data_IF_679704154209
#
_entry.id   IF_679704154209
#
_cell.length_a   1.000
_cell.length_b   1.000
_cell.length_c   1.000
_cell.angle_alpha   90.00
_cell.angle_beta   90.00
_cell.angle_gamma   90.00
#
_symmetry.space_group_name_H-M   'P 1'
#
loop_
_entity.id
_entity.type
_entity.pdbx_description
1 polymer ?
#
# COMPACT_ATOMS: atom_id res chain seq x y z
N UNK A 1 -0.68 3.88 0.88
CA UNK A 1 -2.29 4.18 1.33
C UNK A 1 -2.20 4.96 2.59
N UNK A 2 -3.41 5.80 1.90
CA UNK A 2 -3.13 7.35 2.97
C UNK A 2 -4.27 6.44 4.52
N UNK A 3 -3.12 6.93 5.87
CA UNK A 3 -4.14 6.53 6.96
C UNK A 3 -4.91 7.55 6.96
N UNK A 4 -6.56 7.77 6.87
CA UNK A 4 -7.20 8.62 7.15
C UNK A 4 -7.47 8.67 8.31
N UNK A 5 -7.60 9.75 9.61
CA UNK A 5 -7.56 9.95 10.91
C UNK A 5 -8.84 10.12 11.05
N UNK A 6 -9.36 10.66 10.06
CA UNK A 6 -11.23 11.31 10.10
C UNK A 6 -12.44 10.71 9.48
N UNK A 7 -12.26 9.47 9.75
CA UNK A 7 -13.40 8.42 9.46
C UNK A 7 -14.15 8.10 10.38
N UNK A 8 -15.27 8.63 10.09
CA UNK A 8 -16.57 8.75 11.39
C UNK A 8 -16.74 7.48 12.54
N UNK A 9 -15.96 6.27 11.87
CA UNK A 9 -16.03 5.10 12.19
C UNK A 9 -14.60 4.47 12.75
N UNK A 10 -14.67 3.47 13.90
CA UNK A 10 -13.77 3.35 14.45
C UNK A 10 -12.79 2.78 13.71
N UNK A 11 -11.56 2.30 14.06
CA UNK A 11 -10.19 1.32 13.68
C UNK A 11 -11.06 -0.23 13.55
N UNK A 12 -11.44 -0.75 14.75
CA UNK A 12 -12.22 -1.95 14.89
C UNK A 12 -13.22 -2.15 14.09
N UNK A 13 -14.21 -1.29 13.98
CA UNK A 13 -15.79 -1.26 13.75
C UNK A 13 -15.27 -1.50 11.70
N UNK A 14 -14.28 -0.79 11.16
CA UNK A 14 -13.70 -1.02 10.15
C UNK A 14 -13.33 -2.17 9.59
N UNK A 15 -12.24 -2.80 11.04
CA UNK A 15 -11.48 -4.32 10.38
C UNK A 15 -12.82 -5.28 10.47
N UNK A 16 -13.98 -4.89 11.15
CA UNK A 16 -14.94 -6.14 11.48
C UNK A 16 -15.64 -5.86 10.20
N UNK A 17 -16.18 -5.25 9.34
CA UNK A 17 -16.92 -4.63 8.17
C UNK A 17 -15.70 -5.67 7.35
N UNK A 18 -14.56 -5.30 6.95
CA UNK A 18 -13.35 -5.78 6.09
C UNK A 18 -12.79 -7.05 6.68
N UNK A 19 -13.46 -7.64 7.54
CA UNK A 19 -13.01 -8.91 8.25
C UNK A 19 -12.74 -10.51 6.82
N UNK A 20 -14.10 -10.29 6.23
CA UNK A 20 -13.58 -11.51 5.15
C UNK A 20 -12.71 -11.38 4.09
N UNK A 21 -11.62 -9.99 4.26
CA UNK A 21 -10.74 -10.31 3.33
C UNK A 21 -9.14 -10.35 4.06
N UNK A 22 -9.26 -10.63 5.12
CA UNK A 22 -8.64 -10.83 5.66
C UNK A 22 -8.14 -12.42 6.70
N UNK A 23 -7.24 -13.02 7.12
CA UNK A 23 -7.09 -14.46 7.69
C UNK A 23 -7.07 -13.89 9.05
N UNK A 24 -7.44 -15.17 10.22
CA UNK A 24 -7.70 -14.42 11.26
C UNK A 24 -6.59 -14.56 11.97
N UNK A 25 -5.27 -14.71 11.40
CA UNK A 25 -3.98 -14.32 12.26
C UNK A 25 -3.55 -12.79 11.83
N UNK A 26 -4.10 -12.40 10.49
CA UNK A 26 -3.78 -11.05 9.90
C UNK A 26 -5.02 -10.24 11.42
N UNK A 27 -6.63 -10.34 11.37
CA UNK A 27 -7.26 -10.15 12.21
C UNK A 27 -6.90 -9.98 13.63
N UNK A 28 -6.34 -11.11 14.31
CA UNK A 28 -6.41 -10.89 15.67
C UNK A 28 -4.61 -10.40 15.93
N UNK A 29 -4.21 -10.08 14.98
CA UNK A 29 -2.94 -8.90 15.35
C UNK A 29 -3.09 -7.75 15.02
N UNK A 30 -4.18 -7.02 14.55
CA UNK A 30 -4.98 -6.02 13.96
C UNK A 30 -5.91 -5.47 15.23
N UNK A 31 -6.53 -6.40 15.89
CA UNK A 31 -7.57 -6.56 16.75
C UNK A 31 -6.96 -6.15 18.39
N UNK A 32 -5.64 -6.74 18.17
CA UNK A 32 -4.68 -6.52 19.78
C UNK A 32 -3.81 -5.55 19.28
N UNK A 33 -3.72 -5.04 18.93
CA UNK A 33 -3.10 -3.55 18.48
C UNK A 33 -3.14 -2.67 19.91
N UNK A 34 -2.50 -1.99 20.26
CA UNK A 34 -2.66 -1.20 21.82
C UNK A 34 -3.38 0.01 21.84
N UNK A 35 -3.31 0.42 20.49
CA UNK A 35 -4.12 2.18 20.58
C UNK A 35 -4.85 1.75 19.02
N UNK A 36 -5.87 2.94 19.25
CA UNK A 36 -6.98 3.15 17.68
C UNK A 36 -5.75 3.25 16.31
N UNK A 37 -4.90 4.19 16.62
CA UNK A 37 -3.88 4.37 15.29
C UNK A 37 -2.82 3.11 15.09
N UNK A 38 -2.26 2.75 15.91
CA UNK A 38 -1.81 1.70 15.54
C UNK A 38 -2.94 0.11 15.29
N UNK A 39 -3.76 -0.02 15.48
CA UNK A 39 -5.29 -0.44 14.80
C UNK A 39 -4.62 -0.57 12.85
N UNK A 40 -5.24 1.03 12.94
CA UNK A 40 -5.18 1.54 11.40
C UNK A 40 -3.94 1.11 10.49
N UNK A 41 -2.81 1.70 11.40
CA UNK A 41 -1.35 1.16 10.67
C UNK A 41 -1.65 -0.51 10.52
N UNK A 42 -1.82 -1.12 11.77
CA UNK A 42 -2.16 -2.57 10.78
C UNK A 42 -2.82 -2.81 9.85
N UNK A 43 -3.81 -2.40 9.90
CA UNK A 43 -5.14 -2.67 8.85
C UNK A 43 -4.33 -2.18 7.58
N UNK A 44 -4.02 -0.66 7.35
CA UNK A 44 -3.35 -0.42 5.79
C UNK A 44 -2.19 -0.94 5.79
N UNK A 45 -1.18 -1.78 6.83
CA UNK A 45 -0.11 -2.51 6.55
C UNK A 45 -0.03 -3.49 5.53
N UNK A 46 -1.10 -4.38 6.29
CA UNK A 46 -1.68 -5.81 5.61
C UNK A 46 -2.24 -5.27 4.27
N UNK A 47 -2.78 -4.56 4.25
CA UNK A 47 -3.84 -3.65 3.05
C UNK A 47 -2.84 -3.97 1.98
N UNK A 48 -2.27 -3.09 2.01
CA UNK A 48 -0.59 -2.58 1.20
C UNK A 48 -0.05 -3.92 0.52
N UNK A 49 0.27 -4.51 1.72
CA UNK A 49 0.99 -5.99 1.20
C UNK A 49 0.12 -7.01 0.34
N UNK A 50 -1.32 -7.08 0.32
CA UNK A 50 -2.02 -8.04 0.01
C UNK A 50 -2.18 -7.12 -1.64
N UNK A 51 -2.33 -5.52 -1.88
CA UNK A 51 -2.84 -5.25 -2.94
C UNK A 51 -1.43 -5.20 -3.90
N UNK A 52 0.17 -4.93 -3.36
CA UNK A 52 1.41 -5.34 -3.75
C UNK A 52 1.35 -6.62 -4.46
N UNK A 53 0.93 -7.31 -4.10
CA UNK A 53 1.03 -9.40 -4.49
C UNK A 53 -0.23 -8.93 -5.63
N UNK A 54 -1.17 -8.29 -5.49
CA UNK A 54 -2.13 -8.45 -6.41
C UNK A 54 -2.25 -7.44 -7.83
N UNK A 55 -1.04 -6.55 -7.09
CA UNK A 55 -0.24 -5.80 -8.40
C UNK A 55 0.97 -6.50 -9.65
N UNK A 56 1.63 -7.11 -9.05
CA UNK A 56 2.70 -7.73 -8.88
C UNK A 56 2.60 -8.99 -9.96
N UNK A 57 1.20 -10.03 -9.39
CA UNK A 57 0.66 -11.08 -10.12
C UNK A 57 0.02 -10.44 -11.00
N UNK A 58 -0.94 -8.99 -11.03
CA UNK A 58 -1.70 -8.73 -12.41
C UNK A 58 -3.11 -9.71 -12.39
N UNK A 59 -3.58 -9.99 -10.95
CA UNK A 59 -4.51 -11.14 -10.89
C UNK A 59 -5.85 -9.85 -10.64
N UNK A 60 -5.72 -8.84 -10.00
CA UNK A 60 -6.61 -8.02 -9.64
C UNK A 60 -7.17 -8.59 -8.50
N UNK A 61 -8.63 -8.10 -8.00
CA UNK A 61 -9.11 -7.95 -6.89
C UNK A 61 -10.52 -9.62 -7.45
N UNK A 62 -9.61 -10.73 -8.23
CA UNK A 62 -10.99 -11.82 -8.17
C UNK A 62 -10.45 -13.00 -7.84
N UNK A 63 -9.32 -12.89 -6.77
CA UNK A 63 -9.49 -13.53 -5.90
C UNK A 63 -9.23 -13.50 -4.25
N UNK A 64 -9.69 -14.54 -3.81
CA UNK A 64 -10.03 -14.81 -2.54
C UNK A 64 -8.91 -14.27 -1.46
N UNK A 65 -8.68 -12.74 -1.12
CA UNK A 65 -7.65 -12.39 -0.47
C UNK A 65 -7.56 -13.29 0.63
N UNK A 66 -7.99 -13.96 1.65
CA UNK A 66 -7.57 -14.73 2.52
C UNK A 66 -6.90 -16.03 2.02
N UNK A 67 -6.65 -16.18 0.97
CA UNK A 67 -5.52 -17.22 0.74
C UNK A 67 -4.30 -16.81 0.58
N UNK A 68 -4.05 -14.92 0.80
CA UNK A 68 -2.59 -14.32 0.82
C UNK A 68 -2.53 -14.12 2.24
N UNK A 69 -1.53 -15.08 3.30
CA UNK A 69 -1.38 -14.66 4.54
C UNK A 69 -0.47 -14.17 4.69
N UNK A 70 0.00 -13.12 5.51
CA UNK A 70 0.49 -12.02 5.67
C UNK A 70 1.37 -12.89 7.03
N UNK A 71 2.48 -12.49 7.12
CA UNK A 71 3.15 -12.91 8.81
C UNK A 71 4.89 -11.69 8.84
N UNK A 72 4.19 -10.64 9.80
CA UNK A 72 4.64 -10.14 9.76
C UNK A 72 5.82 -9.90 11.50
N UNK A 73 6.72 -9.05 11.77
CA UNK A 73 7.19 -8.96 12.92
C UNK A 73 6.82 -8.20 13.73
N UNK A 74 7.56 -8.10 14.89
CA UNK A 74 7.21 -6.89 16.22
C UNK A 74 8.20 -5.45 15.60
N UNK A 75 8.65 -5.58 14.38
CA UNK A 75 8.91 -4.04 14.32
C UNK A 75 7.70 -3.22 14.19
N UNK A 76 8.13 -1.96 14.37
CA UNK A 76 6.77 -0.98 14.33
C UNK A 76 7.03 -0.32 13.03
N UNK A 77 5.65 -0.48 12.62
CA UNK A 77 5.87 0.33 11.03
C UNK A 77 4.83 1.55 11.53
N UNK A 78 5.70 2.74 11.39
CA UNK A 78 5.67 4.22 11.38
C UNK A 78 6.60 4.58 10.48
N UNK A 79 6.08 6.06 10.27
CA UNK A 79 6.76 6.51 9.61
C UNK A 79 8.23 6.43 9.63
N UNK A 80 9.18 6.54 8.62
CA UNK A 80 10.91 6.03 8.58
C UNK A 80 11.09 4.84 9.22
N UNK A 81 10.20 3.93 8.84
CA UNK A 81 10.55 2.42 8.49
C UNK A 81 10.97 2.51 7.56
N UNK A 82 11.68 1.17 7.47
CA UNK A 82 12.13 0.53 6.30
C UNK A 82 12.22 -1.15 6.41
N UNK A 83 11.16 -2.22 6.17
CA UNK A 83 11.49 -3.12 6.66
C UNK A 83 10.82 -4.18 5.53
N UNK A 84 11.60 -5.31 5.84
CA UNK A 84 11.95 -6.14 4.66
C UNK A 84 11.94 -7.61 5.23
N UNK A 85 11.40 -7.83 6.14
CA UNK A 85 11.58 -9.03 7.24
C UNK A 85 10.26 -9.78 6.64
N UNK A 86 9.11 -9.05 6.62
CA UNK A 86 7.78 -9.65 6.11
C UNK A 86 7.84 -10.67 4.90
N UNK A 87 7.18 -11.76 5.26
CA UNK A 87 6.90 -13.26 4.88
C UNK A 87 5.38 -13.17 4.51
N UNK A 88 5.08 -14.34 3.64
CA UNK A 88 3.70 -14.55 3.39
C UNK A 88 3.77 -16.16 2.73
N UNK A 89 2.54 -16.53 3.25
CA UNK A 89 1.88 -17.97 2.62
C UNK A 89 0.87 -17.34 1.57
N UNK A 90 0.29 -18.64 0.61
CA UNK A 90 -0.25 -18.73 -0.70
C UNK A 90 -1.61 -19.96 0.29
N UNK A 91 -2.45 -19.56 0.26
CA UNK A 91 -3.02 -21.40 0.55
C UNK A 91 -2.27 -22.20 1.59
N UNK A 92 -1.65 -21.82 2.71
CA UNK A 92 -0.61 -21.98 3.16
C UNK A 92 0.45 -22.78 3.38
N UNK A 93 0.66 -22.57 1.86
CA UNK A 93 1.90 -22.49 1.11
C UNK A 93 3.01 -21.60 1.65
N UNK A 94 4.08 -21.37 2.22
CA UNK A 94 4.96 -20.71 1.87
C UNK A 94 5.87 -19.99 0.74
N UNK A 95 5.83 -18.90 0.18
CA UNK A 95 6.28 -18.36 -0.85
C UNK A 95 7.39 -17.58 -0.67
N UNK A 96 8.72 -18.92 -0.93
CA UNK A 96 10.20 -18.05 -1.11
C UNK A 96 10.25 -17.44 -1.89
N UNK A 97 10.31 -17.32 -2.90
CA UNK A 97 10.52 -16.28 -3.75
C UNK A 97 10.18 -15.02 -3.52
N UNK A 98 9.70 -14.30 -2.85
CA UNK A 98 9.04 -12.74 -3.01
C UNK A 98 9.93 -12.79 -1.45
N UNK A 99 9.99 -10.74 -2.06
CA UNK A 99 10.78 -9.65 -1.23
C UNK A 99 9.74 -8.83 -1.33
N UNK A 100 9.54 -8.13 0.40
CA UNK A 100 8.47 -7.44 0.72
C UNK A 100 9.42 -5.94 0.96
N UNK A 101 9.01 -4.48 0.60
CA UNK A 101 9.65 -3.48 1.48
C UNK A 101 8.26 -2.47 1.61
N UNK A 102 8.19 -2.32 2.89
CA UNK A 102 7.60 -1.61 4.24
C UNK A 102 7.60 -0.70 4.22
N UNK A 103 7.24 0.79 3.61
CA UNK A 103 8.06 2.26 4.18
C UNK A 103 6.78 2.85 4.36
N UNK A 104 7.30 4.58 4.41
CA UNK A 104 6.15 5.39 4.28
C UNK A 104 6.67 6.98 3.53
N UNK A 105 5.97 7.13 2.74
CA UNK A 105 6.23 8.50 1.60
C UNK A 105 6.40 9.61 2.74
N UNK A 106 5.12 9.31 3.41
CA UNK A 106 5.13 10.85 4.71
C UNK A 106 4.53 10.30 5.92
N UNK A 107 4.50 11.09 6.69
CA UNK A 107 3.41 10.70 7.93
C UNK A 107 2.23 9.90 7.78
N UNK A 108 1.75 9.59 6.34
CA UNK A 108 0.25 9.56 6.53
C UNK A 108 -0.05 8.53 5.55
N UNK A 109 1.36 7.98 4.64
CA UNK A 109 1.12 7.49 3.67
C UNK A 109 2.08 6.27 3.92
N UNK A 110 1.20 5.34 4.19
CA UNK A 110 2.68 3.85 4.04
C UNK A 110 2.34 3.02 2.32
N UNK A 111 3.73 2.62 2.71
CA UNK A 111 3.54 1.89 1.13
C UNK A 111 4.10 0.43 1.46
N UNK A 112 3.76 -0.47 0.31
CA UNK A 112 4.44 -1.52 0.51
C UNK A 112 4.81 -1.95 -1.77
N UNK A 113 5.96 -2.56 -1.32
CA UNK A 113 6.34 -2.91 -2.78
C UNK A 113 6.88 -4.29 -2.99
N UNK A 114 6.25 -5.28 -3.25
CA UNK A 114 6.60 -6.46 -3.76
C UNK A 114 6.91 -6.85 -4.90
N UNK A 115 8.10 -7.76 -4.92
CA UNK A 115 9.13 -8.69 -6.05
C UNK A 115 8.71 -9.91 -5.64
N UNK A 116 8.81 -10.60 -7.29
CA UNK A 116 9.09 -11.46 -7.49
C UNK A 116 10.76 -11.76 -8.08
N UNK A 117 11.68 -12.92 -6.61
CA UNK A 117 12.71 -13.01 -7.28
C UNK A 117 12.74 -14.54 -8.34
N UNK A 118 13.95 -14.41 -9.27
CA UNK A 118 14.30 -15.20 -10.37
C UNK A 118 14.65 -16.25 -9.58
N UNK A 119 14.26 -17.72 -9.99
CA UNK A 119 14.58 -18.96 -9.65
C UNK A 119 16.29 -19.07 -9.38
N UNK A 120 16.80 -19.56 -7.98
CA UNK A 120 18.25 -19.59 -8.11
C UNK A 120 18.29 -18.10 -7.11
N UNK A 121 17.53 -17.11 -7.09
CA UNK A 121 18.63 -15.80 -6.07
C UNK A 121 18.17 -16.15 -4.85
N UNK A 122 18.99 -16.05 -3.56
CA UNK A 122 19.13 -16.15 -2.38
C UNK A 122 18.54 -14.86 -1.87
N UNK A 123 16.74 -15.36 -1.11
CA UNK A 123 15.87 -13.69 -0.90
C UNK A 123 16.97 -13.64 0.46
N UNK A 124 17.40 -14.24 0.93
CA UNK A 124 18.07 -14.10 2.21
C UNK A 124 18.94 -12.76 2.13
N UNK A 125 19.92 -13.22 1.20
CA UNK A 125 21.17 -12.37 0.39
C UNK A 125 20.69 -10.69 0.23
N UNK A 126 19.77 -10.92 -0.77
CA UNK A 126 18.56 -10.29 -2.16
C UNK A 126 18.25 -8.89 -0.09
N UNK A 127 17.33 -9.67 0.67
CA UNK A 127 16.94 -9.14 1.56
C UNK A 127 18.13 -7.85 2.19
N UNK A 128 19.13 -8.48 3.22
CA UNK A 128 20.50 -7.65 3.62
C UNK A 128 21.22 -6.93 2.59
N UNK A 129 20.63 -6.92 1.57
CA UNK A 129 21.38 -5.60 0.27
C UNK A 129 20.36 -4.82 0.37
N UNK A 130 18.90 -5.25 0.37
CA UNK A 130 17.74 -3.90 0.10
C UNK A 130 18.18 -3.49 1.12
N UNK A 131 18.33 -3.95 2.69
CA UNK A 131 18.04 -3.16 3.75
C UNK A 131 19.81 -2.79 3.43
N UNK A 132 20.82 -2.74 3.20
CA UNK A 132 21.00 -1.50 3.68
C UNK A 132 21.68 -0.48 2.56
N UNK A 133 20.96 -0.80 1.45
CA UNK A 133 20.65 0.17 0.19
C UNK A 133 19.94 1.37 1.05
N UNK A 134 18.51 0.63 1.45
CA UNK A 134 17.90 1.26 2.07
C UNK A 134 16.90 1.93 1.14
N UNK A 135 16.79 2.04 0.18
CA UNK A 135 15.93 3.18 -1.28
C UNK A 135 14.36 3.46 -0.58
N UNK A 136 14.44 4.44 -0.10
CA UNK A 136 13.35 5.59 0.29
C UNK A 136 12.64 5.98 -1.04
N UNK A 137 11.26 6.19 -0.69
CA UNK A 137 10.52 6.91 -1.74
C UNK A 137 11.42 8.31 -2.57
N UNK A 138 11.71 9.03 -2.71
CA UNK A 138 11.77 10.57 -3.45
C UNK A 138 10.59 10.93 -4.10
N UNK A 139 10.05 12.14 -3.63
CA UNK A 139 9.34 13.08 -4.01
C UNK A 139 9.53 13.47 -5.58
N UNK A 140 9.10 13.55 -7.00
CA UNK A 140 9.01 14.18 -7.73
C UNK A 140 8.35 15.15 -8.48
N UNK A 141 9.07 16.29 -8.23
CA UNK A 141 7.95 17.79 -9.30
C UNK A 141 7.75 17.72 -10.72
N UNK A 142 6.80 17.79 -10.82
CA UNK A 142 5.83 18.20 -12.08
C UNK A 142 7.11 18.68 -13.30
N UNK A 143 7.99 19.15 -13.22
CA UNK A 143 9.14 19.74 -14.01
C UNK A 143 9.76 18.73 -14.24
N UNK A 144 10.42 17.79 -13.08
CA UNK A 144 11.17 16.84 -13.46
C UNK A 144 10.38 15.60 -14.40
N UNK A 145 9.19 15.70 -14.08
CA UNK A 145 8.22 14.27 -14.78
C UNK A 145 8.07 14.92 -16.50
N UNK A 146 8.22 16.44 -16.50
CA UNK A 146 8.50 17.12 -17.97
C UNK A 146 9.86 16.65 -18.67
N UNK A 147 10.79 16.46 -18.15
CA UNK A 147 12.22 16.56 -18.36
C UNK A 147 12.16 15.61 -19.49
N UNK A 148 12.14 15.79 -20.93
CA UNK A 148 12.53 14.53 -21.49
C UNK A 148 11.61 14.48 -22.48
N UNK A 149 10.28 14.48 -21.74
CA UNK A 149 9.13 14.88 -22.40
C UNK A 149 8.76 15.50 -23.68
N UNK A 150 8.29 14.80 -25.01
CA UNK A 150 7.23 15.86 -25.55
C UNK A 150 5.53 15.70 -25.92
N UNK A 151 5.28 16.21 -27.00
CA UNK A 151 4.13 15.79 -27.41
C UNK A 151 3.72 14.83 -28.38
N UNK A 152 3.31 13.59 -28.12
CA UNK A 152 2.72 12.35 -28.76
C UNK A 152 1.91 12.72 -29.58
N UNK A 153 0.33 13.13 -28.77
CA UNK A 153 -1.37 13.46 -29.42
C UNK A 153 -1.48 14.61 -29.14
N UNK A 154 -1.27 15.67 -30.36
CA UNK A 154 -1.56 17.26 -30.05
C UNK A 154 -3.07 17.13 -29.74
N UNK A 155 -3.83 17.67 -28.96
CA UNK A 155 -4.93 17.67 -28.80
C UNK A 155 -5.35 19.22 -29.02
N UNK A 156 -6.54 19.47 -30.20
CA UNK A 156 -7.55 20.55 -30.13
C UNK A 156 -6.89 21.54 -29.29
N UNK A 157 -7.00 23.09 -29.16
CA UNK A 157 -7.13 23.72 -28.19
C UNK A 157 -6.14 23.68 -27.20
N UNK A 158 -5.50 22.74 -26.83
CA UNK A 158 -4.81 22.39 -25.96
C UNK A 158 -5.61 21.43 -24.87
N UNK A 159 -6.42 21.03 -25.02
CA UNK A 159 -7.56 20.18 -23.85
C UNK A 159 -7.91 22.01 -23.83
N UNK A 160 -8.51 22.96 -23.30
CA UNK A 160 -8.59 23.85 -22.74
C UNK A 160 -10.83 24.15 -22.26
N UNK A 161 -11.10 23.54 -23.45
CA UNK A 161 -12.48 22.78 -23.29
C UNK A 161 -12.91 21.69 -22.25
N UNK A 162 -11.86 20.80 -22.29
CA UNK A 162 -11.58 19.23 -21.50
C UNK A 162 -11.62 19.77 -19.65
N UNK A 163 -10.50 20.98 -19.46
CA UNK A 163 -10.20 21.04 -18.47
C UNK A 163 -10.96 22.36 -17.63
N UNK A 164 -11.67 23.04 -18.72
CA UNK A 164 -13.14 23.77 -18.03
C UNK A 164 -14.21 23.30 -17.78
N UNK A 165 -14.32 22.01 -18.42
CA UNK A 165 -15.37 21.01 -17.86
C UNK A 165 -14.66 20.30 -16.40
N UNK A 166 -13.66 19.32 -16.14
CA UNK A 166 -13.29 19.46 -15.26
C UNK A 166 -13.19 20.42 -14.08
N UNK A 167 -13.07 21.44 -14.04
CA UNK A 167 -12.70 22.28 -12.88
C UNK A 167 -14.36 22.73 -12.55
N UNK A 168 -15.39 22.57 -13.37
CA UNK A 168 -16.56 22.62 -13.06
C UNK A 168 -17.45 21.53 -12.30
N UNK A 169 -16.61 20.23 -12.60
CA UNK A 169 -17.49 19.19 -12.07
C UNK A 169 -16.93 18.70 -10.63
N UNK A 170 -15.88 19.29 -10.54
CA UNK A 170 -14.91 19.65 -8.94
C UNK A 170 -15.47 20.15 -7.58
N UNK A 171 -16.31 21.13 -8.10
CA UNK A 171 -17.25 21.89 -7.31
C UNK A 171 -17.95 20.74 -6.05
N UNK A 172 -18.48 19.56 -6.50
CA UNK A 172 -18.91 18.51 -5.49
C UNK A 172 -18.35 18.81 -4.08
N UNK A 173 -18.68 19.23 -2.78
CA UNK A 173 -18.29 19.92 -1.45
C UNK A 173 -18.44 18.50 -1.23
N UNK A 174 -17.17 18.07 -0.79
CA UNK A 174 -16.73 17.07 0.56
C UNK A 174 -18.19 17.39 1.73
N UNK A 175 -19.13 16.65 1.67
CA UNK A 175 -19.81 16.93 3.02
C UNK A 175 -19.15 16.28 4.19
N UNK A 176 -18.91 17.40 4.90
CA UNK A 176 -18.03 17.08 6.26
C UNK A 176 -19.65 16.97 6.57
N UNK A 177 -19.91 15.68 7.36
CA UNK A 177 -20.65 15.29 8.27
C UNK A 177 -20.60 15.95 9.29
N UNK A 178 -21.33 17.22 10.07
CA UNK A 178 -21.24 17.87 10.96
C UNK A 178 -22.33 16.64 12.24
N UNK A 179 -21.93 15.94 13.02
CA UNK A 179 -22.18 15.45 14.27
C UNK A 179 -22.86 16.89 14.87
#
# INVERSE_FOLDING_TARGET
MRSDESRGSSALEHIERMSDLFTEGELRMMRNAGSEQEKWRAFYRIWCLKESVLKATGTGLVNDLRTLDFHTTEEKHAPGCFITSTTWSEKGTKQNNWLFEESFVNESHCVAVARILPEGEDVALERERTQKEKNFFSLVSFEHLLDGSCVVNPIEDGAAKEFAEFIRKSKKTCVSIKS
#
